data_IF_917763425771
#
_entry.id   IF_917763425771
#
_cell.length_a   1.000
_cell.length_b   1.000
_cell.length_c   1.000
_cell.angle_alpha   90.00
_cell.angle_beta   90.00
_cell.angle_gamma   90.00
#
_symmetry.space_group_name_H-M   'P 1'
#
loop_
_entity.id
_entity.type
_entity.pdbx_description
1 polymer ?
#
# COMPACT_ATOMS: atom_id res chain seq x y z
N UNK A 1 -19.17 18.02 5.75
CA UNK A 1 -18.43 16.52 5.49
C UNK A 1 -17.52 16.24 6.77
N UNK A 2 -16.50 17.00 7.03
CA UNK A 2 -15.60 16.52 7.76
C UNK A 2 -15.40 16.13 9.27
N UNK A 3 -17.27 16.82 10.05
CA UNK A 3 -17.56 16.31 11.17
C UNK A 3 -17.74 15.12 11.22
N UNK A 4 -17.73 14.10 10.15
CA UNK A 4 -18.23 13.02 10.11
C UNK A 4 -16.62 11.88 10.59
N UNK A 5 -16.19 12.16 10.18
CA UNK A 5 -14.37 12.19 10.30
C UNK A 5 -14.34 12.00 12.10
N UNK A 6 -14.72 13.35 12.52
CA UNK A 6 -14.90 12.94 14.08
C UNK A 6 -15.41 12.23 14.29
N UNK A 7 -16.82 12.37 14.59
CA UNK A 7 -17.71 11.39 14.86
C UNK A 7 -17.39 9.98 14.65
N UNK A 8 -16.31 9.22 13.56
CA UNK A 8 -16.06 8.14 12.79
C UNK A 8 -14.93 7.51 13.95
N UNK A 9 -13.87 9.01 14.06
CA UNK A 9 -13.27 8.52 15.11
C UNK A 9 -13.64 7.89 16.14
N UNK A 10 -14.52 9.02 16.88
CA UNK A 10 -15.50 8.63 18.60
C UNK A 10 -15.66 7.34 18.14
N UNK A 11 -16.08 6.58 17.20
CA UNK A 11 -16.75 5.26 17.48
C UNK A 11 -15.90 4.31 17.35
N UNK A 12 -14.88 4.54 16.50
CA UNK A 12 -13.58 3.36 16.20
C UNK A 12 -12.90 3.58 17.55
N UNK A 13 -12.44 4.34 18.33
CA UNK A 13 -12.24 4.41 19.85
C UNK A 13 -12.82 3.63 20.67
N UNK A 14 -13.94 2.96 20.55
CA UNK A 14 -14.75 2.30 21.44
C UNK A 14 -14.77 0.76 20.75
N UNK A 15 -13.16 0.32 20.54
CA UNK A 15 -13.35 -1.07 20.23
C UNK A 15 -13.76 -1.46 19.13
N UNK A 16 -14.71 -0.52 17.97
CA UNK A 16 -15.14 -0.84 17.09
C UNK A 16 -13.89 -0.59 15.19
N UNK A 17 -12.56 -1.75 15.97
CA UNK A 17 -11.47 -1.55 14.79
C UNK A 17 -11.87 -2.75 13.59
N UNK A 18 -12.82 -3.76 14.40
CA UNK A 18 -12.86 -4.74 13.61
C UNK A 18 -13.98 -4.50 12.16
N UNK A 19 -14.63 -3.43 12.22
CA UNK A 19 -15.38 -2.86 11.15
C UNK A 19 -14.37 -1.88 10.21
N UNK A 20 -13.03 -1.39 10.53
CA UNK A 20 -12.36 -0.83 9.60
C UNK A 20 -12.53 -1.07 8.44
N UNK A 21 -12.58 -1.70 7.67
CA UNK A 21 -12.89 -2.50 6.66
C UNK A 21 -14.28 -2.00 5.45
N UNK A 22 -15.17 -1.54 6.71
CA UNK A 22 -16.55 -0.62 6.21
C UNK A 22 -16.40 0.70 6.15
N UNK A 23 -15.52 1.24 7.01
CA UNK A 23 -15.11 2.78 7.38
C UNK A 23 -14.03 3.44 5.79
N UNK A 24 -13.65 1.71 5.40
CA UNK A 24 -12.40 2.56 4.11
C UNK A 24 -13.05 2.85 2.85
N UNK A 25 -14.32 3.12 2.65
CA UNK A 25 -14.71 4.07 1.35
C UNK A 25 -14.56 5.24 1.96
N UNK A 26 -15.16 5.70 2.44
CA UNK A 26 -15.25 7.15 3.68
C UNK A 26 -13.50 7.63 3.90
N UNK A 27 -12.75 7.04 4.25
CA UNK A 27 -11.12 7.35 4.47
C UNK A 27 -11.13 7.56 3.62
N UNK A 28 -10.78 7.03 2.31
CA UNK A 28 -10.59 6.90 1.07
C UNK A 28 -10.76 8.06 0.43
N UNK A 29 -12.05 8.37 0.63
CA UNK A 29 -12.57 9.50 0.19
C UNK A 29 -12.36 11.34 0.49
N UNK A 30 -11.88 11.02 1.49
CA UNK A 30 -11.44 12.12 2.63
C UNK A 30 -9.80 11.86 1.83
N UNK A 31 -9.15 11.14 1.41
CA UNK A 31 -8.06 11.46 1.09
C UNK A 31 -8.20 11.99 -0.62
N UNK A 32 -8.80 11.30 -1.22
CA UNK A 32 -8.51 11.54 -2.96
C UNK A 32 -9.34 12.33 -3.48
N UNK A 33 -10.35 13.00 -2.73
CA UNK A 33 -11.70 13.73 -3.21
C UNK A 33 -11.43 14.90 -2.59
N UNK A 34 -10.86 15.51 -1.60
CA UNK A 34 -11.02 16.84 -0.56
C UNK A 34 -9.63 16.71 0.29
N UNK A 35 -8.32 16.37 -0.58
CA UNK A 35 -7.16 16.44 -0.52
C UNK A 35 -6.57 17.83 0.04
N UNK A 36 -7.03 18.76 -0.23
CA UNK A 36 -6.92 20.14 0.23
C UNK A 36 -7.42 20.26 1.29
N UNK A 37 -9.12 20.27 2.01
CA UNK A 37 -9.49 20.30 3.28
C UNK A 37 -8.12 19.38 4.41
N UNK A 38 -8.36 18.10 3.51
CA UNK A 38 -7.29 17.26 4.82
C UNK A 38 -5.92 17.46 5.04
N UNK A 39 -5.36 18.57 4.10
CA UNK A 39 -4.25 19.47 4.31
C UNK A 39 -3.91 20.44 5.09
N UNK A 40 -5.34 21.19 5.04
CA UNK A 40 -5.29 22.20 5.66
C UNK A 40 -5.75 22.52 7.37
N UNK A 41 -6.26 20.95 8.12
CA UNK A 41 -5.75 21.10 9.27
C UNK A 41 -5.48 19.40 9.56
N UNK A 42 -4.19 19.68 10.49
CA UNK A 42 -2.99 18.37 10.71
C UNK A 42 -3.76 17.50 11.16
N UNK A 43 -4.92 17.81 11.90
CA UNK A 43 -5.81 16.55 12.79
C UNK A 43 -6.52 15.76 11.73
N UNK A 44 -7.09 16.21 10.56
CA UNK A 44 -7.57 14.83 10.00
C UNK A 44 -6.23 13.95 9.52
N UNK A 45 -5.23 14.20 9.27
CA UNK A 45 -4.37 13.60 8.90
C UNK A 45 -3.82 12.67 9.92
N UNK A 46 -4.02 13.55 10.62
CA UNK A 46 -3.27 12.83 12.51
C UNK A 46 -4.39 11.81 12.85
N UNK A 47 -5.84 11.63 12.92
CA UNK A 47 -6.70 10.96 13.05
C UNK A 47 -7.08 9.79 12.24
N UNK A 48 -6.84 10.16 10.79
CA UNK A 48 -6.76 8.89 9.64
C UNK A 48 -5.43 8.01 10.22
N UNK A 49 -4.38 8.58 10.17
CA UNK A 49 -2.76 7.65 10.30
C UNK A 49 -3.53 6.93 11.83
N UNK A 50 -4.23 7.67 13.22
CA UNK A 50 -3.93 6.98 14.16
C UNK A 50 -4.94 5.56 14.23
N UNK A 51 -6.24 5.94 13.54
CA UNK A 51 -6.87 4.58 12.84
C UNK A 51 -5.90 3.73 12.14
N UNK A 52 -5.44 3.84 11.16
CA UNK A 52 -4.47 3.09 10.58
C UNK A 52 -3.61 1.98 11.62
N UNK A 53 -2.62 3.60 12.38
CA UNK A 53 -1.92 2.87 13.11
C UNK A 53 -2.37 1.97 14.15
N UNK A 54 -3.45 1.95 14.69
CA UNK A 54 -4.14 1.47 15.72
C UNK A 54 -4.46 -0.20 15.41
N UNK A 55 -5.04 -0.11 13.53
CA UNK A 55 -5.56 -1.55 13.01
C UNK A 55 -3.76 -2.43 13.04
N UNK A 56 -3.04 -1.59 12.18
CA UNK A 56 -1.71 -2.55 12.12
C UNK A 56 -1.00 -2.73 13.64
N UNK A 57 -1.19 -2.03 14.64
CA UNK A 57 -0.82 -2.68 16.00
C UNK A 57 -1.46 -3.45 16.94
N UNK A 58 -2.73 -3.84 16.27
CA UNK A 58 -3.77 -4.52 16.80
C UNK A 58 -3.76 -5.91 16.65
N UNK A 59 -4.78 -6.85 16.44
CA UNK A 59 -4.89 -8.05 16.31
C UNK A 59 -6.18 -7.69 15.29
N UNK A 60 -6.62 -7.09 14.40
CA UNK A 60 -7.25 -6.75 14.09
C UNK A 60 -7.89 -7.37 12.69
N UNK A 61 -6.64 -8.54 12.47
CA UNK A 61 -6.96 -9.46 11.60
C UNK A 61 -6.31 -9.05 10.02
N UNK A 62 -5.76 -10.04 8.98
CA UNK A 62 -4.54 -9.23 8.27
C UNK A 62 -5.76 -8.64 6.58
N UNK A 63 -7.19 -8.84 6.94
CA UNK A 63 -7.90 -7.93 5.42
C UNK A 63 -7.87 -6.62 6.20
N UNK A 64 -8.37 -6.21 7.76
CA UNK A 64 -7.94 -4.85 8.38
C UNK A 64 -6.73 -4.37 7.96
N UNK A 65 -5.98 -5.05 8.25
CA UNK A 65 -4.61 -4.44 7.98
C UNK A 65 -3.94 -4.34 6.71
N UNK A 66 -4.17 -4.92 5.75
CA UNK A 66 -4.04 -4.97 4.72
C UNK A 66 -4.70 -3.42 3.76
N UNK A 67 -6.09 -3.47 4.50
CA UNK A 67 -6.81 -1.52 3.60
C UNK A 67 -5.85 -0.60 4.63
N UNK A 68 -5.50 -0.59 6.11
CA UNK A 68 -4.52 -0.12 6.91
C UNK A 68 -3.79 0.34 5.75
N UNK A 69 -3.04 -0.82 5.39
CA UNK A 69 -1.73 -0.47 4.96
C UNK A 69 -1.78 0.38 3.54
N UNK A 70 -2.78 -0.07 2.50
CA UNK A 70 -3.50 0.62 1.38
C UNK A 70 -3.59 1.87 1.43
N UNK A 71 -4.44 2.38 2.66
CA UNK A 71 -4.69 3.88 2.78
C UNK A 71 -3.53 4.74 3.43
N UNK A 72 -2.47 3.92 3.61
CA UNK A 72 -1.43 4.77 4.14
C UNK A 72 -0.54 4.99 2.83
N UNK A 73 -0.58 4.17 1.83
CA UNK A 73 -0.14 4.09 0.73
C UNK A 73 -0.90 5.41 -0.05
N UNK A 74 -2.07 5.37 -0.22
CA UNK A 74 -2.78 6.02 -1.36
C UNK A 74 -2.48 7.59 -0.47
N UNK A 75 -2.62 8.01 0.57
CA UNK A 75 -2.04 9.43 1.54
C UNK A 75 -0.96 9.60 1.03
N UNK A 76 -0.01 8.89 1.02
CA UNK A 76 1.60 8.74 0.32
C UNK A 76 1.87 9.45 -0.90
N UNK A 77 0.96 8.58 -1.85
CA UNK A 77 1.04 8.73 -3.45
C UNK A 77 0.03 10.26 -3.69
N UNK A 78 -1.21 10.72 -3.14
CA UNK A 78 -1.73 11.48 -3.05
C UNK A 78 -1.39 12.86 -2.75
N UNK A 79 -0.96 12.89 -1.91
CA UNK A 79 0.02 13.75 -1.28
C UNK A 79 1.22 14.01 -1.39
N UNK A 80 1.92 13.80 -2.49
CA UNK A 80 3.37 13.89 -3.38
C UNK A 80 3.90 15.21 -3.68
N UNK A 81 4.68 15.83 -2.77
CA UNK A 81 4.76 17.45 -3.29
C UNK A 81 3.53 18.29 -2.49
N UNK A 82 2.93 18.08 -1.34
CA UNK A 82 2.20 18.81 -0.79
C UNK A 82 2.67 18.90 0.80
N UNK A 83 3.84 18.53 1.12
CA UNK A 83 4.45 18.77 2.35
C UNK A 83 4.27 17.91 3.90
N UNK A 84 3.89 16.80 3.19
CA UNK A 84 3.71 15.50 4.29
C UNK A 84 4.90 14.79 5.01
N UNK A 85 6.29 15.61 4.54
CA UNK A 85 7.19 14.73 4.82
C UNK A 85 7.31 14.34 6.59
N UNK A 86 6.74 14.98 7.18
CA UNK A 86 6.96 14.56 9.12
C UNK A 86 5.94 13.39 9.04
N UNK A 87 4.97 13.02 8.18
CA UNK A 87 4.05 11.75 8.21
C UNK A 87 5.00 10.72 7.97
N UNK A 88 5.92 10.60 7.11
CA UNK A 88 6.29 9.62 6.08
C UNK A 88 7.59 8.86 6.68
N UNK A 89 8.12 9.17 8.18
CA UNK A 89 8.87 8.32 8.88
C UNK A 89 7.72 7.81 9.91
N UNK A 90 6.44 8.02 10.46
CA UNK A 90 5.47 7.30 10.81
C UNK A 90 5.19 6.41 10.53
N UNK A 91 4.37 6.61 9.05
CA UNK A 91 3.86 5.49 8.01
C UNK A 91 4.87 4.51 7.87
N UNK A 92 6.01 4.94 7.40
CA UNK A 92 7.38 3.48 7.35
C UNK A 92 7.25 2.89 8.60
N UNK A 93 8.06 3.51 9.80
CA UNK A 93 7.63 2.79 11.13
C UNK A 93 6.74 2.00 11.58
N UNK A 94 5.39 2.23 11.30
CA UNK A 94 3.95 1.28 11.57
C UNK A 94 4.16 0.33 10.72
N UNK A 95 4.35 0.38 9.26
CA UNK A 95 4.05 -0.69 8.30
C UNK A 95 5.79 -2.03 8.65
N UNK A 96 6.82 -1.32 8.61
CA UNK A 96 7.84 -2.23 9.34
C UNK A 96 7.82 -2.60 10.94
N UNK A 97 7.26 -1.80 11.66
CA UNK A 97 6.70 -2.67 13.10
C UNK A 97 5.78 -3.91 12.87
N UNK A 98 5.12 -3.54 11.93
CA UNK A 98 3.88 -5.08 11.56
C UNK A 98 4.74 -6.22 11.00
N UNK A 99 5.68 -5.82 10.16
CA UNK A 99 6.41 -6.76 9.44
C UNK A 99 7.39 -7.26 10.12
N UNK A 100 7.93 -6.66 10.79
CA UNK A 100 8.76 -7.44 12.29
C UNK A 100 7.87 -8.02 13.02
N UNK A 101 6.84 -8.02 13.71
CA UNK A 101 5.89 -9.15 14.52
C UNK A 101 5.24 -10.71 13.62
N UNK A 102 5.82 -10.68 12.38
CA UNK A 102 5.61 -11.73 11.49
C UNK A 102 4.48 -11.65 10.77
N UNK A 103 4.31 -12.19 9.66
CA UNK A 103 3.06 -11.96 8.57
C UNK A 103 3.10 -12.69 7.53
N UNK A 104 1.79 -13.85 8.12
CA UNK A 104 1.66 -15.29 7.57
C UNK A 104 1.34 -15.08 6.06
N UNK A 105 0.26 -14.15 5.80
CA UNK A 105 0.27 -13.81 4.03
C UNK A 105 1.21 -12.91 3.26
N UNK A 106 1.54 -13.43 1.93
CA UNK A 106 2.07 -12.71 1.27
C UNK A 106 1.38 -11.28 0.80
N UNK A 107 -0.08 -11.50 0.97
CA UNK A 107 -0.77 -9.90 0.15
C UNK A 107 -0.36 -9.23 1.60
N UNK A 108 -0.51 -9.30 3.02
CA UNK A 108 -0.44 -8.30 3.93
C UNK A 108 1.24 -7.97 3.87
N UNK A 109 1.92 -8.77 3.37
CA UNK A 109 3.68 -8.66 3.12
C UNK A 109 3.98 -7.31 1.79
N UNK A 110 2.94 -7.90 1.19
CA UNK A 110 3.44 -6.74 -0.21
C UNK A 110 2.33 -5.56 -0.15
N UNK A 111 1.66 -5.29 0.53
CA UNK A 111 0.63 -4.44 1.03
C UNK A 111 1.47 -3.43 2.11
N UNK A 112 2.40 -3.92 3.22
CA UNK A 112 2.97 -3.10 4.50
C UNK A 112 4.70 -3.04 2.92
N UNK A 113 5.16 -3.26 2.22
CA UNK A 113 5.96 -3.04 1.21
C UNK A 113 6.33 -2.24 0.32
N UNK A 114 4.99 -1.82 -0.21
CA UNK A 114 4.16 -0.79 -0.78
C UNK A 114 4.05 0.18 -0.07
N UNK A 115 3.68 0.88 1.04
CA UNK A 115 3.94 1.61 1.90
C UNK A 115 5.21 2.52 1.56
N UNK A 116 6.26 1.69 2.16
CA UNK A 116 7.89 2.01 1.99
C UNK A 116 7.98 2.07 0.35
N UNK A 117 7.78 1.34 -0.33
CA UNK A 117 8.08 2.10 -1.81
C UNK A 117 7.43 3.20 -2.33
N UNK A 118 5.92 3.37 -2.02
CA UNK A 118 5.38 4.72 -2.47
C UNK A 118 6.18 5.99 -1.50
N UNK A 119 6.89 5.51 -0.17
CA UNK A 119 7.35 6.53 0.73
C UNK A 119 9.05 6.83 -0.28
N UNK A 120 9.72 5.66 -0.67
CA UNK A 120 10.72 5.89 -1.50
C UNK A 120 10.42 6.88 -2.97
N UNK A 121 9.50 6.35 -3.92
CA UNK A 121 8.74 7.48 -4.29
C UNK A 121 8.82 8.74 -4.33
N UNK A 122 7.91 9.10 -3.31
CA UNK A 122 7.80 10.14 -2.86
C UNK A 122 8.98 11.36 -2.15
N UNK A 123 9.96 10.56 -1.70
CA UNK A 123 11.42 11.52 -1.39
C UNK A 123 12.31 10.59 -1.02
N UNK A 124 13.29 9.96 -1.95
CA UNK A 124 14.07 8.76 -1.93
C UNK A 124 15.16 9.40 -0.60
N UNK A 125 15.51 9.98 -0.46
CA UNK A 125 16.69 10.94 0.55
C UNK A 125 15.57 10.28 2.01
N UNK A 126 14.45 11.29 2.01
CA UNK A 126 13.40 11.36 3.52
C UNK A 126 13.64 9.97 3.80
N UNK A 127 13.42 8.70 2.89
CA UNK A 127 12.93 7.15 3.26
C UNK A 127 14.42 6.52 3.87
N UNK A 128 15.19 6.77 3.01
CA UNK A 128 16.65 6.11 3.53
C UNK A 128 17.28 6.71 4.44
N UNK A 129 17.12 8.30 4.76
CA UNK A 129 17.26 8.68 6.39
C UNK A 129 16.66 7.55 7.27
N UNK A 130 15.17 8.09 6.84
CA UNK A 130 14.04 7.21 8.11
C UNK A 130 14.62 5.84 8.05
N UNK A 131 15.04 4.90 7.17
CA UNK A 131 15.16 3.19 7.23
C UNK A 131 16.28 3.49 8.53
N UNK A 132 17.47 4.08 7.78
CA UNK A 132 19.24 4.09 8.71
C UNK A 132 18.85 4.58 10.37
N UNK A 133 17.82 5.76 10.80
CA UNK A 133 17.88 6.06 11.87
C UNK A 133 16.65 4.81 12.60
N UNK A 134 15.80 3.99 12.04
CA UNK A 134 15.09 3.22 12.60
C UNK A 134 15.72 2.02 13.05
N UNK A 135 16.03 1.26 14.02
CA UNK A 135 16.26 0.07 15.44
C UNK A 135 15.39 -0.35 15.77
N UNK A 136 15.26 -2.12 15.08
CA UNK A 136 14.09 -2.62 15.60
C UNK A 136 15.44 -3.72 16.48
N UNK A 137 14.58 -4.03 17.73
CA UNK A 137 15.35 -5.30 18.35
C UNK A 137 15.72 -6.68 17.82
N UNK A 138 16.97 -7.12 17.98
CA UNK A 138 17.25 -8.48 17.18
C UNK A 138 17.97 -8.52 15.94
N UNK A 139 17.69 -7.28 15.17
CA UNK A 139 17.97 -7.45 13.46
C UNK A 139 19.50 -6.38 13.65
N UNK A 140 20.44 -7.30 13.34
CA UNK A 140 21.81 -7.35 13.04
C UNK A 140 22.27 -5.97 11.80
N UNK A 141 21.56 -6.18 10.73
CA UNK A 141 21.50 -6.23 9.25
C UNK A 141 20.92 -4.42 9.05
N UNK A 142 21.25 -3.22 8.99
CA UNK A 142 20.81 -1.98 8.69
C UNK A 142 18.91 -2.64 7.79
N UNK A 143 17.88 -1.80 8.35
CA UNK A 143 16.50 -1.75 7.95
C UNK A 143 16.78 -1.48 6.47
N UNK A 144 17.49 -0.69 6.02
CA UNK A 144 17.33 -0.68 4.60
C UNK A 144 17.44 -1.42 3.48
N UNK A 145 18.85 -2.64 4.18
CA UNK A 145 18.95 -3.76 3.45
C UNK A 145 18.01 -5.08 3.74
N UNK A 146 17.14 -4.82 4.89
CA UNK A 146 16.37 -5.85 4.92
C UNK A 146 15.32 -5.63 4.33
N UNK A 147 14.22 -4.66 4.38
CA UNK A 147 13.67 -3.84 3.08
C UNK A 147 13.91 -4.07 1.93
N UNK A 148 14.95 -4.14 1.52
CA UNK A 148 15.29 -4.48 0.10
C UNK A 148 15.29 -5.48 -0.23
N UNK A 149 15.97 -6.42 0.21
CA UNK A 149 16.17 -8.05 0.36
C UNK A 149 14.68 -8.58 0.68
N UNK A 150 13.60 -7.93 1.20
CA UNK A 150 12.47 -8.41 1.35
C UNK A 150 11.79 -8.54 0.29
N UNK A 151 11.76 -7.06 -0.22
CA UNK A 151 10.98 -6.63 -1.35
C UNK A 151 11.42 -7.47 -2.42
N UNK A 152 12.78 -7.88 -2.98
CA UNK A 152 13.23 -8.31 -4.08
C UNK A 152 12.68 -9.68 -3.74
N UNK A 153 12.58 -10.25 -2.78
CA UNK A 153 12.01 -11.79 -2.43
C UNK A 153 10.60 -11.98 -2.66
N UNK A 154 10.45 -10.89 -2.54
CA UNK A 154 8.25 -11.27 -2.97
C UNK A 154 8.10 -10.40 -4.16
N UNK A 155 9.06 -9.79 -4.97
CA UNK A 155 8.69 -9.86 -6.21
C UNK A 155 7.57 -10.67 -6.99
N UNK A 156 7.45 -11.87 -6.90
CA UNK A 156 6.94 -12.28 -7.33
C UNK A 156 5.42 -12.28 -7.24
N UNK A 157 4.78 -11.83 -5.53
CA UNK A 157 3.64 -11.61 -5.15
C UNK A 157 2.84 -10.56 -5.40
N UNK A 158 3.73 -9.31 -6.07
CA UNK A 158 2.74 -8.25 -6.68
C UNK A 158 2.29 -8.10 -7.80
N UNK A 159 0.76 -8.86 -7.48
CA UNK A 159 -0.12 -9.33 -8.57
C UNK A 159 -0.52 -8.67 -9.30
N UNK A 160 -1.41 -7.43 -8.56
CA UNK A 160 -2.21 -6.22 -8.94
C UNK A 160 -1.36 -5.11 -10.38
N UNK A 161 -2.27 -4.71 -11.17
CA UNK A 161 -1.97 -3.86 -12.06
C UNK A 161 -1.10 -2.53 -11.56
N UNK A 162 -1.44 -1.94 -10.23
CA UNK A 162 -0.87 -1.03 -9.71
C UNK A 162 0.54 -1.25 -8.74
N UNK A 163 0.35 -2.89 -7.91
CA UNK A 163 1.29 -2.99 -7.40
C UNK A 163 2.60 -3.46 -8.30
N UNK A 164 2.41 -4.08 -9.35
CA UNK A 164 3.64 -3.78 -10.27
C UNK A 164 4.16 -2.47 -11.10
N UNK A 165 3.51 -1.72 -11.61
CA UNK A 165 3.75 -0.37 -11.77
C UNK A 165 4.34 -0.01 -10.50
N UNK A 166 3.82 0.26 -9.05
CA UNK A 166 5.04 0.84 -8.18
C UNK A 166 6.26 0.12 -7.67
N UNK A 167 5.87 -1.15 -7.70
CA UNK A 167 7.61 -1.84 -7.85
C UNK A 167 8.51 -1.44 -9.15
N UNK A 168 7.74 -1.20 -10.57
CA UNK A 168 8.97 -1.03 -11.11
C UNK A 168 9.31 0.37 -11.20
N UNK A 169 8.49 1.29 -10.83
CA UNK A 169 8.81 3.09 -9.99
C UNK A 169 9.73 3.39 -9.12
N UNK A 170 9.50 2.30 -7.78
CA UNK A 170 10.39 2.11 -7.02
C UNK A 170 11.59 1.49 -6.94
N UNK A 171 11.78 0.38 -8.08
CA UNK A 171 13.08 -0.11 -8.10
C UNK A 171 14.00 0.86 -9.15
N UNK A 172 13.25 1.51 -10.32
CA UNK A 172 13.81 2.56 -10.90
C UNK A 172 14.60 4.13 -9.65
N UNK A 173 13.84 3.99 -9.08
CA UNK A 173 14.07 5.05 -8.25
C UNK A 173 15.45 4.63 -7.48
N UNK A 174 15.17 3.08 -7.23
CA UNK A 174 16.95 2.55 -6.15
C UNK A 174 17.67 2.35 -7.08
N UNK A 175 17.62 2.97 -8.30
CA UNK A 175 18.63 2.32 -9.24
C UNK A 175 19.12 3.35 -9.36
N UNK A 176 18.49 5.17 -9.61
CA UNK A 176 19.02 6.03 -9.53
C UNK A 176 19.28 6.84 -8.45
N UNK A 177 19.61 5.79 -7.09
CA UNK A 177 20.26 6.59 -6.04
C UNK A 177 21.85 6.53 -6.22
N UNK A 178 22.33 7.46 -5.71
CA UNK A 178 23.71 8.29 -5.79
C UNK A 178 24.86 7.14 -5.47
N UNK A 179 23.99 6.58 -4.03
CA UNK A 179 24.86 5.26 -3.15
C UNK A 179 23.61 4.08 -3.18
N UNK A 180 24.20 3.49 -4.32
CA UNK A 180 23.46 2.20 -4.26
C UNK A 180 23.60 0.66 -3.40
N UNK A 181 22.92 0.74 -2.25
CA UNK A 181 22.88 -0.90 -1.84
C UNK A 181 23.53 -1.97 -2.84
N UNK A 182 24.34 -2.65 -1.89
CA UNK A 182 25.19 -3.79 -2.58
C UNK A 182 24.12 -4.53 -3.08
N UNK A 183 22.87 -4.76 -2.45
CA UNK A 183 21.57 -5.53 -2.98
C UNK A 183 20.69 -5.78 -3.85
N UNK A 184 21.24 -4.14 -4.70
CA UNK A 184 20.59 -3.43 -5.92
C UNK A 184 21.09 -4.35 -7.15
N UNK A 185 22.14 -5.03 -6.88
CA UNK A 185 22.49 -5.52 -8.08
C UNK A 185 21.86 -6.48 -8.60
N UNK A 186 20.80 -7.54 -8.49
CA UNK A 186 20.16 -8.58 -8.24
C UNK A 186 18.71 -7.77 -8.52
N UNK A 187 18.79 -6.48 -8.73
CA UNK A 187 17.39 -6.21 -9.39
C UNK A 187 16.92 -6.79 -10.79
N UNK A 188 17.78 -6.51 -11.99
CA UNK A 188 17.15 -7.42 -13.29
C UNK A 188 16.20 -8.14 -13.45
N UNK A 189 16.08 -9.18 -12.94
CA UNK A 189 15.44 -10.53 -12.98
C UNK A 189 13.91 -9.91 -12.23
N UNK A 190 14.11 -9.09 -11.53
CA UNK A 190 13.04 -8.79 -10.58
C UNK A 190 11.82 -7.81 -11.48
N UNK A 191 12.63 -6.76 -11.81
CA UNK A 191 12.14 -5.87 -13.07
C UNK A 191 11.23 -6.47 -13.92
N UNK A 192 12.14 -7.57 -14.60
CA UNK A 192 11.79 -8.63 -15.74
C UNK A 192 10.55 -9.31 -15.78
N UNK A 193 10.32 -9.72 -14.54
CA UNK A 193 9.11 -10.43 -13.89
C UNK A 193 8.51 -9.71 -13.96
N UNK A 194 8.37 -8.39 -13.31
CA UNK A 194 7.40 -7.34 -12.79
C UNK A 194 6.77 -7.01 -14.52
N UNK A 195 7.81 -6.59 -15.47
CA UNK A 195 7.09 -5.99 -16.94
C UNK A 195 6.59 -7.05 -17.83
N UNK A 196 7.11 -8.48 -17.84
CA UNK A 196 6.04 -9.68 -18.19
C UNK A 196 5.25 -9.94 -17.56
N UNK A 197 4.75 -9.76 -16.22
CA UNK A 197 3.50 -9.52 -15.77
C UNK A 197 2.77 -8.33 -16.00
N UNK A 198 2.67 -7.29 -16.59
CA UNK A 198 2.24 -6.12 -16.63
C UNK A 198 1.47 -6.50 -18.30
N UNK A 199 2.51 -6.84 -19.31
CA UNK A 199 2.35 -7.25 -20.39
C UNK A 199 1.29 -8.39 -20.45
N UNK A 200 1.31 -9.23 -19.73
CA UNK A 200 0.36 -10.43 -19.78
C UNK A 200 -1.35 -9.83 -18.88
N UNK A 201 -1.37 -8.76 -17.99
CA UNK A 201 -2.30 -8.20 -17.69
C UNK A 201 -3.14 -7.32 -18.74
N UNK A 202 -2.43 -6.85 -19.41
CA UNK A 202 -2.49 -5.57 -20.31
C UNK A 202 -3.18 -6.24 -21.52
N UNK A 203 -2.46 -7.32 -21.86
CA UNK A 203 -3.15 -8.44 -23.02
C UNK A 203 -4.52 -9.15 -22.79
N UNK A 204 -4.77 -9.78 -21.69
CA UNK A 204 -5.76 -10.24 -20.54
C UNK A 204 -7.00 -8.89 -20.78
N UNK A 205 -6.89 -7.76 -20.25
CA UNK A 205 -7.81 -6.39 -20.50
C UNK A 205 -8.04 -6.34 -21.39
N UNK A 206 -7.39 -6.33 -22.76
CA UNK A 206 -7.49 -6.02 -24.14
C UNK A 206 -8.65 -6.85 -24.78
N UNK A 207 -8.37 -8.41 -24.69
CA UNK A 207 -9.18 -9.13 -24.97
C UNK A 207 -10.82 -9.04 -24.02
N UNK A 208 -10.77 -8.81 -23.04
CA UNK A 208 -11.97 -8.49 -22.33
C UNK A 208 -12.42 -6.89 -22.64
N UNK A 209 -12.01 -6.65 -23.03
CA UNK A 209 -12.51 -5.11 -23.61
C UNK A 209 -11.92 -4.55 -25.20
N UNK A 210 -12.46 -5.18 -26.30
CA UNK A 210 -12.03 -4.92 -27.35
C UNK A 210 -12.22 -3.38 -28.14
N UNK A 211 -13.20 -2.76 -26.94
CA UNK A 211 -13.76 -1.67 -27.94
C UNK A 211 -12.45 -0.09 -27.58
N UNK A 212 -11.56 -0.23 -27.12
CA UNK A 212 -10.79 0.88 -26.60
C UNK A 212 -9.43 0.94 -27.58
N UNK A 213 -9.53 0.41 -28.84
CA UNK A 213 -9.04 1.14 -29.75
C UNK A 213 -9.39 2.00 -30.51
N UNK A 214 -10.30 2.57 -30.36
CA UNK A 214 -11.76 3.14 -31.30
C UNK A 214 -11.28 4.97 -30.77
N UNK A 215 -11.05 4.77 -29.79
CA UNK A 215 -9.90 6.25 -29.61
C UNK A 215 -8.80 6.50 -29.11
N UNK A 216 -8.35 6.62 -30.11
CA UNK A 216 -6.84 7.42 -30.45
C UNK A 216 -7.12 8.97 -30.10
N UNK A 217 -6.97 9.30 -28.60
CA UNK A 217 -7.16 10.66 -28.37
C UNK A 217 -7.48 10.37 -26.57
N UNK A 218 -6.56 10.69 -26.18
CA UNK A 218 -5.99 10.87 -24.42
C UNK A 218 -6.84 11.09 -24.08
N UNK A 219 -7.61 10.16 -22.89
CA UNK A 219 -8.38 10.89 -22.13
C UNK A 219 -7.28 10.44 -20.65
N UNK A 220 -6.80 11.91 -19.84
CA UNK A 220 -6.30 11.44 -18.61
C UNK A 220 -7.69 11.79 -17.60
N UNK A 221 -8.06 10.60 -17.41
CA UNK A 221 -9.04 10.60 -16.35
C UNK A 221 -8.68 8.98 -15.72
N UNK A 222 -8.51 9.74 -14.31
CA UNK A 222 -8.87 8.74 -12.88
C UNK A 222 -9.25 8.02 -12.77
N UNK A 223 -8.92 6.20 -13.23
CA UNK A 223 -9.83 5.16 -12.15
C UNK A 223 -8.71 4.46 -11.25
N UNK A 224 -8.62 5.74 -10.12
CA UNK A 224 -8.32 5.01 -9.58
C UNK A 224 -9.54 4.45 -8.42
N UNK A 225 -9.59 3.74 -8.56
CA UNK A 225 -10.91 2.79 -8.39
C UNK A 225 -11.07 1.55 -8.72
N UNK A 226 -9.73 0.24 -7.87
CA UNK A 226 -9.58 -0.65 -7.85
C UNK A 226 -10.87 -0.86 -6.82
N UNK A 227 -11.90 -1.25 -6.97
CA UNK A 227 -12.85 -1.72 -6.72
C UNK A 227 -12.63 -2.73 -5.47
N UNK A 228 -12.36 -2.81 -4.12
CA UNK A 228 -12.50 -3.13 -3.19
C UNK A 228 -13.04 -4.69 -3.14
N UNK A 229 -12.63 -5.57 -3.19
CA UNK A 229 -13.03 -6.94 -3.70
C UNK A 229 -13.65 -7.51 -1.91
N UNK A 230 -14.72 -7.23 -1.57
CA UNK A 230 -15.15 -7.61 -0.78
C UNK A 230 -15.31 -9.28 -1.11
N UNK A 231 -14.90 -10.17 0.18
CA UNK A 231 -14.69 -11.34 -0.23
C UNK A 231 -15.74 -12.06 -0.43
N UNK A 232 -15.44 -12.65 -1.28
CA UNK A 232 -16.76 -13.64 -1.63
C UNK A 232 -16.08 -15.08 -1.33
N UNK A 233 -16.28 -15.67 -0.32
CA UNK A 233 -15.96 -16.91 0.22
C UNK A 233 -17.21 -17.31 1.40
N UNK A 234 -18.48 -17.92 0.32
CA UNK A 234 -18.82 -18.95 1.19
C UNK A 234 -20.51 -19.08 0.50
N UNK A 235 -20.41 -20.31 0.45
CA UNK A 235 -21.55 -21.35 0.09
C UNK A 235 -21.87 -21.55 -1.65
N UNK A 236 -21.67 -22.99 -1.76
CA UNK A 236 -22.75 -24.13 -0.80
C UNK A 236 -22.56 -25.28 -1.02
N UNK A 237 -22.59 -26.22 -0.33
CA UNK A 237 -22.89 -27.47 -0.44
C UNK A 237 -23.71 -27.82 -1.61
N UNK A 238 -23.62 -28.88 -2.44
CA UNK A 238 -24.59 -30.40 -3.00
C UNK A 238 -24.11 -31.52 -2.65
N UNK A 239 -24.81 -32.22 -2.24
CA UNK A 239 -24.63 -33.59 -1.62
C UNK A 239 -24.61 -34.49 -2.74
N UNK A 240 -23.79 -35.71 -2.39
CA UNK A 240 -23.97 -36.75 -3.19
C UNK A 240 -25.01 -37.39 -1.98
N UNK A 241 -26.16 -38.16 -1.66
CA UNK A 241 -26.95 -39.25 -1.42
C UNK A 241 -26.52 -39.93 -2.41
N UNK A 242 -26.48 -41.15 -2.82
CA UNK A 242 -26.72 -42.43 -3.41
C UNK A 242 -26.50 -43.71 -2.75
N UNK A 243 -26.74 -44.43 -2.08
CA UNK A 243 -27.22 -45.73 -1.90
C UNK A 243 -26.06 -46.62 -2.23
#
# INVERSE_FOLDING_TARGET
>A
MWQLLVVLYGVFQHDCFDYFTDMMPLLHNYVTVDTDTLLSNPKYLEVIYTMCKKVLTSDAGEDAECHAAKLLEVIVLQCRGRGIDQCIPLFVEAVLERLTRGVKSSELRTMCLQVAIAALYYNPALLIHTLDNMHFPHTPLPITAHFINQWMNDTEFFLGLHDRKMCIIGLSVLMELPSRPVVVEGIVPSVLLLFLGLKHLYSSRLLNKPDLLACTGVPEEDQNGERWKAGDRGGEETGEMRE
#
